data_IF_068335768015
#
_entry.id   IF_068335768015
#
_cell.length_a   1.000
_cell.length_b   1.000
_cell.length_c   1.000
_cell.angle_alpha   90.00
_cell.angle_beta   90.00
_cell.angle_gamma   90.00
#
_symmetry.space_group_name_H-M   'P 1'
#
loop_
_entity.id
_entity.type
_entity.pdbx_description
1 polymer ?
#
# COMPACT_ATOMS: atom_id res chain seq x y z
N UNK A 1 -29.08 -25.49 4.09
CA UNK A 1 -28.68 -24.52 5.01
C UNK A 1 -27.25 -24.15 5.07
N UNK A 2 -26.11 -24.07 5.23
CA UNK A 2 -24.92 -23.35 5.13
C UNK A 2 -24.45 -22.78 6.92
N UNK A 3 -24.17 -23.80 7.35
CA UNK A 3 -24.00 -23.15 9.26
C UNK A 3 -22.82 -22.20 8.90
N UNK A 4 -22.48 -20.79 9.14
CA UNK A 4 -21.54 -20.02 9.55
C UNK A 4 -21.15 -20.09 11.11
N UNK A 5 -20.38 -20.90 10.94
CA UNK A 5 -19.33 -20.72 12.40
C UNK A 5 -18.24 -19.43 12.64
N UNK A 6 -18.72 -18.07 13.79
CA UNK A 6 -17.49 -17.27 13.63
C UNK A 6 -16.46 -17.91 14.64
N UNK A 7 -15.36 -16.86 14.56
CA UNK A 7 -14.55 -17.30 15.10
C UNK A 7 -14.33 -17.27 16.56
N UNK A 8 -13.67 -18.24 17.56
CA UNK A 8 -13.87 -19.23 18.57
C UNK A 8 -15.36 -19.88 19.11
N UNK A 9 -16.55 -20.00 17.88
CA UNK A 9 -17.39 -20.44 18.00
C UNK A 9 -17.75 -21.94 17.59
N UNK A 10 -16.40 -22.63 17.19
CA UNK A 10 -16.32 -23.95 16.70
C UNK A 10 -16.58 -24.95 18.39
N UNK A 11 -17.56 -26.02 18.09
CA UNK A 11 -18.34 -26.94 18.88
C UNK A 11 -17.66 -28.29 17.81
N UNK A 12 -17.01 -29.33 18.19
CA UNK A 12 -16.40 -30.23 17.46
C UNK A 12 -17.77 -31.51 17.22
N UNK A 13 -18.66 -31.38 18.23
CA UNK A 13 -19.67 -32.06 18.32
C UNK A 13 -21.08 -31.66 17.63
N UNK A 14 -21.06 -30.69 17.85
CA UNK A 14 -22.26 -29.60 16.86
C UNK A 14 -22.05 -29.50 15.72
N UNK A 15 -20.79 -29.14 15.31
CA UNK A 15 -20.27 -28.16 13.68
C UNK A 15 -19.56 -29.51 13.17
N UNK A 16 -19.61 -30.90 13.05
CA UNK A 16 -18.99 -31.78 12.40
C UNK A 16 -20.33 -31.41 11.02
N UNK A 17 -19.26 -30.90 10.22
CA UNK A 17 -20.05 -30.40 8.34
C UNK A 17 -19.19 -30.06 7.61
N UNK A 18 -19.18 -29.94 6.57
CA UNK A 18 -18.81 -28.89 5.28
C UNK A 18 -18.59 -27.33 5.78
N UNK A 19 -17.72 -26.67 5.82
CA UNK A 19 -17.87 -25.54 6.54
C UNK A 19 -16.50 -24.92 6.25
N UNK A 20 -16.61 -23.79 6.70
CA UNK A 20 -14.92 -22.94 6.75
C UNK A 20 -14.41 -23.37 7.84
N UNK A 21 -13.10 -23.48 7.71
CA UNK A 21 -12.11 -23.82 8.61
C UNK A 21 -11.47 -22.30 9.26
N UNK A 22 -11.09 -22.18 10.59
CA UNK A 22 -9.86 -20.65 10.54
C UNK A 22 -8.82 -21.09 11.25
N UNK A 23 -7.47 -21.43 10.72
CA UNK A 23 -6.80 -21.07 12.38
C UNK A 23 -6.23 -19.82 12.66
N UNK A 24 -6.02 -19.76 14.05
CA UNK A 24 -5.43 -18.69 14.86
C UNK A 24 -4.52 -18.73 15.53
N UNK A 25 -3.22 -17.67 15.72
CA UNK A 25 -2.21 -17.20 16.77
C UNK A 25 -2.45 -17.42 17.55
N UNK A 26 -1.59 -17.19 18.61
CA UNK A 26 -1.48 -17.36 19.97
C UNK A 26 -2.11 -16.39 20.41
N UNK A 27 -2.68 -14.79 19.90
CA UNK A 27 -3.08 -14.00 20.11
C UNK A 27 -4.76 -13.72 19.35
N UNK A 28 -4.83 -15.07 19.23
CA UNK A 28 -6.07 -15.31 18.44
C UNK A 28 -6.07 -14.44 17.29
N UNK A 29 -5.52 -13.96 16.11
CA UNK A 29 -5.78 -13.62 15.03
C UNK A 29 -5.46 -14.83 13.80
N UNK A 30 -6.64 -14.20 13.24
CA UNK A 30 -7.04 -15.75 11.78
C UNK A 30 -5.83 -15.61 11.15
N UNK A 31 -5.06 -16.98 11.39
CA UNK A 31 -3.67 -17.18 10.14
C UNK A 31 -4.20 -17.46 8.65
N UNK A 32 -5.02 -18.30 8.66
CA UNK A 32 -5.69 -18.95 7.46
C UNK A 32 -7.52 -19.22 7.71
N UNK A 33 -7.59 -19.42 6.04
CA UNK A 33 -9.08 -19.38 6.08
C UNK A 33 -8.90 -20.73 5.08
N UNK A 34 -9.75 -21.63 5.80
CA UNK A 34 -9.95 -23.33 4.91
C UNK A 34 -11.33 -23.01 4.20
N UNK A 35 -11.78 -23.40 2.81
CA UNK A 35 -13.17 -23.64 2.45
C UNK A 35 -13.66 -25.13 2.84
N UNK A 36 -14.60 -25.51 2.46
CA UNK A 36 -15.34 -26.61 2.87
C UNK A 36 -14.53 -28.03 1.74
N UNK A 37 -14.05 -27.56 1.03
CA UNK A 37 -13.27 -28.50 0.06
C UNK A 37 -12.16 -28.94 0.15
N UNK A 38 -11.31 -27.92 1.74
CA UNK A 38 -10.14 -27.93 1.87
C UNK A 38 -9.00 -27.10 1.29
N UNK A 39 -9.61 -26.29 0.37
CA UNK A 39 -8.47 -25.25 -0.25
C UNK A 39 -8.22 -24.17 0.29
N UNK A 40 -7.10 -23.56 0.59
CA UNK A 40 -6.56 -22.43 1.53
C UNK A 40 -7.10 -21.83 0.91
N UNK A 41 -8.03 -20.53 1.02
CA UNK A 41 -8.31 -19.05 0.50
C UNK A 41 -7.51 -17.86 0.95
N UNK A 42 -7.26 -18.06 2.00
CA UNK A 42 -6.57 -17.00 2.75
C UNK A 42 -5.26 -17.26 3.29
N UNK A 43 -4.62 -16.57 3.57
CA UNK A 43 -3.20 -16.73 4.57
C UNK A 43 -3.05 -15.21 4.88
N UNK A 44 -3.29 -14.94 5.64
CA UNK A 44 -2.44 -13.73 7.08
C UNK A 44 -1.01 -13.90 7.25
N UNK A 45 -0.41 -12.97 7.68
CA UNK A 45 0.93 -12.45 8.80
C UNK A 45 0.74 -11.35 9.13
N UNK A 46 1.40 -11.71 10.34
CA UNK A 46 1.43 -10.24 11.55
C UNK A 46 2.52 -10.12 11.69
N UNK A 47 3.06 -8.78 12.38
CA UNK A 47 4.27 -8.88 13.10
C UNK A 47 4.02 -8.88 14.42
N UNK A 48 4.55 -8.80 15.66
CA UNK A 48 5.05 -8.77 16.92
C UNK A 48 4.47 -7.97 17.18
N UNK A 49 3.63 -6.52 17.18
CA UNK A 49 2.71 -5.75 17.30
C UNK A 49 1.42 -5.73 17.05
N UNK A 50 0.91 -7.23 16.41
CA UNK A 50 -0.34 -6.67 15.90
C UNK A 50 -0.84 -7.20 14.10
N UNK A 51 0.16 -6.55 13.52
CA UNK A 51 -0.26 -5.60 12.48
C UNK A 51 -0.21 -6.52 11.48
N UNK A 52 -0.78 -6.15 10.47
CA UNK A 52 -1.11 -7.11 8.91
C UNK A 52 0.25 -7.21 8.61
N UNK A 53 1.12 -8.12 7.76
CA UNK A 53 2.42 -7.35 6.96
C UNK A 53 1.76 -8.20 5.50
N UNK A 54 1.69 -9.26 5.99
CA UNK A 54 1.16 -9.85 4.26
C UNK A 54 -0.50 -10.53 4.70
N UNK A 55 -1.00 -10.68 3.65
CA UNK A 55 -2.32 -11.32 3.34
C UNK A 55 -1.94 -11.93 1.39
N UNK A 56 -2.22 -13.21 1.36
CA UNK A 56 -2.13 -14.02 0.09
C UNK A 56 -3.62 -14.93 0.17
N UNK A 57 -4.36 -15.09 -0.72
CA UNK A 57 -5.51 -15.60 -1.14
C UNK A 57 -4.98 -16.90 -2.06
N UNK A 58 -6.60 -17.75 -2.52
CA UNK A 58 -6.00 -19.06 -3.13
C UNK A 58 -5.64 -19.22 -4.44
N UNK A 59 -4.95 -17.58 -5.44
CA UNK A 59 -4.32 -17.61 -6.31
C UNK A 59 -3.48 -16.86 -6.35
N UNK A 60 -2.51 -16.95 -5.46
CA UNK A 60 -1.66 -15.82 -4.96
C UNK A 60 -0.85 -14.31 -4.70
N UNK A 61 -2.37 -13.80 -5.73
CA UNK A 61 -2.89 -12.65 -5.04
C UNK A 61 -2.70 -12.12 -3.83
N UNK A 62 -2.38 -11.10 -3.57
CA UNK A 62 -2.44 -10.49 -2.17
C UNK A 62 -1.51 -9.12 -1.98
N UNK A 63 -1.11 -8.69 -0.52
CA UNK A 63 -1.14 -7.38 -0.05
C UNK A 63 0.61 -7.73 0.81
N UNK A 64 1.26 -6.79 0.46
CA UNK A 64 2.39 -6.55 1.88
C UNK A 64 2.11 -5.28 2.17
N UNK A 65 2.34 -5.08 4.02
CA UNK A 65 2.03 -3.84 4.19
C UNK A 65 3.28 -3.55 5.09
N UNK A 66 4.08 -2.71 4.71
CA UNK A 66 4.93 -1.94 5.73
C UNK A 66 4.72 -0.91 7.28
N UNK A 67 5.07 -0.85 7.94
CA UNK A 67 4.68 0.58 9.27
C UNK A 67 6.09 1.37 9.54
N UNK A 68 6.02 1.90 10.10
CA UNK A 68 6.85 2.92 10.75
C UNK A 68 6.52 2.24 12.24
N UNK A 69 7.56 2.93 13.19
CA UNK A 69 7.93 2.64 14.66
C UNK A 69 6.47 3.49 15.42
N UNK A 70 5.68 4.27 14.67
CA UNK A 70 4.65 4.78 15.45
C UNK A 70 3.23 4.40 15.03
N UNK A 71 3.28 3.46 14.41
CA UNK A 71 2.42 2.12 13.73
C UNK A 71 1.50 2.58 12.39
N UNK A 72 1.78 3.76 11.11
CA UNK A 72 1.71 3.90 10.87
C UNK A 72 1.46 3.30 9.27
N UNK A 73 0.78 2.94 8.33
CA UNK A 73 1.64 2.22 7.28
C UNK A 73 2.69 3.70 5.97
N UNK A 74 3.34 2.61 6.03
CA UNK A 74 4.22 3.72 5.08
C UNK A 74 4.37 3.12 3.59
N UNK A 75 4.20 1.81 3.58
CA UNK A 75 3.58 1.14 1.88
C UNK A 75 2.70 0.18 2.04
N UNK A 76 2.38 -0.02 0.82
CA UNK A 76 1.56 -1.09 0.22
C UNK A 76 2.10 -1.40 -0.82
N UNK A 77 1.91 -2.96 -1.25
CA UNK A 77 2.32 -3.26 -2.56
C UNK A 77 1.46 -4.67 -2.67
N UNK A 78 0.94 -4.76 -3.77
CA UNK A 78 0.51 -6.13 -4.45
C UNK A 78 1.09 -6.78 -4.94
N UNK A 79 0.78 -8.32 -4.65
CA UNK A 79 1.57 -9.47 -5.32
C UNK A 79 2.11 -9.28 -6.92
N UNK A 80 1.11 -8.71 -7.47
CA UNK A 80 1.26 -7.81 -9.30
C UNK A 80 2.35 -6.86 -9.02
N UNK A 81 2.84 -6.40 -8.31
CA UNK A 81 3.74 -5.09 -8.02
C UNK A 81 3.29 -3.93 -8.40
N UNK A 82 1.96 -3.62 -8.13
CA UNK A 82 1.28 -2.28 -7.72
C UNK A 82 1.39 -1.65 -6.60
N UNK A 83 2.18 -0.60 -6.47
CA UNK A 83 2.48 0.02 -5.26
C UNK A 83 1.97 1.08 -4.57
N UNK A 84 1.87 1.99 -3.39
CA UNK A 84 1.80 3.06 -2.92
C UNK A 84 1.89 3.32 -1.41
N UNK A 85 3.22 4.26 -1.49
CA UNK A 85 3.63 4.86 -0.37
C UNK A 85 3.20 5.78 0.77
N UNK A 86 3.42 6.29 1.59
CA UNK A 86 2.76 7.23 2.45
C UNK A 86 3.43 7.92 3.37
N UNK A 87 3.05 9.22 3.79
CA UNK A 87 4.27 10.17 4.18
C UNK A 87 3.07 11.03 5.38
N UNK A 88 3.53 11.18 6.72
CA UNK A 88 3.19 11.38 7.87
C UNK A 88 3.81 12.72 8.50
N UNK A 89 3.37 13.92 9.14
CA UNK A 89 3.67 14.27 9.54
C UNK A 89 3.91 14.06 11.78
N UNK A 90 4.54 14.68 12.68
CA UNK A 90 4.67 14.36 13.86
C UNK A 90 3.56 13.52 14.87
N UNK A 91 2.43 14.19 13.93
CA UNK A 91 0.88 13.82 14.84
C UNK A 91 0.44 12.87 14.48
N UNK A 92 1.19 12.36 13.42
CA UNK A 92 0.61 10.52 12.09
C UNK A 92 -0.55 11.22 11.31
N UNK A 93 -0.61 12.66 11.16
CA UNK A 93 -1.04 12.95 9.99
C UNK A 93 -0.97 13.03 8.29
N UNK A 94 -1.38 12.38 7.28
CA UNK A 94 -1.18 12.30 6.45
C UNK A 94 -0.82 13.26 5.12
N UNK A 95 0.62 13.53 4.88
CA UNK A 95 0.94 14.28 4.31
C UNK A 95 1.44 14.10 3.05
N UNK A 96 1.55 13.25 2.20
CA UNK A 96 1.50 12.89 1.19
C UNK A 96 1.32 11.51 0.83
N UNK A 97 1.21 10.71 -0.62
CA UNK A 97 1.35 9.61 -1.27
C UNK A 97 2.19 9.67 -2.63
N UNK A 98 2.84 8.56 -2.86
CA UNK A 98 3.70 8.00 -3.73
C UNK A 98 3.15 6.72 -4.33
N UNK A 99 2.88 6.56 -5.90
CA UNK A 99 2.37 5.79 -6.27
C UNK A 99 3.45 4.70 -6.90
N UNK A 100 3.10 3.39 -7.81
CA UNK A 100 3.82 2.57 -8.32
C UNK A 100 4.72 3.40 -9.41
N UNK A 101 4.51 4.24 -10.06
CA UNK A 101 4.72 5.32 -11.05
C UNK A 101 6.06 6.81 -10.17
N UNK A 102 5.94 6.96 -9.22
CA UNK A 102 6.43 8.10 -8.58
C UNK A 102 5.99 9.34 -8.27
N UNK A 103 4.55 9.33 -8.99
CA UNK A 103 3.83 10.07 -8.97
C UNK A 103 3.55 10.73 -7.14
N UNK A 104 3.73 11.57 -7.25
CA UNK A 104 3.99 12.06 -5.72
C UNK A 104 2.47 13.05 -5.51
N UNK A 105 1.65 13.06 -4.43
CA UNK A 105 0.56 13.85 -4.07
C UNK A 105 1.06 14.34 -2.80
N UNK A 106 0.97 15.63 -2.17
CA UNK A 106 1.09 16.42 -1.12
C UNK A 106 -0.57 16.41 -0.31
N UNK A 107 -0.46 16.78 0.31
CA UNK A 107 -1.21 17.12 1.62
C UNK A 107 -0.75 18.65 2.12
N UNK A 108 -1.94 19.54 2.73
CA UNK A 108 -1.65 20.51 3.09
C UNK A 108 -3.13 20.69 4.36
N UNK A 109 -2.45 20.49 5.30
CA UNK A 109 -3.67 20.35 6.32
C UNK A 109 -3.18 21.75 7.60
N UNK A 110 -4.91 21.88 7.91
CA UNK A 110 -5.05 22.82 8.93
C UNK A 110 -4.60 22.09 10.70
N UNK A 111 -4.62 23.21 11.54
CA UNK A 111 -3.88 22.93 13.18
C UNK A 111 -4.43 21.80 13.88
N UNK A 112 -5.95 21.71 12.99
CA UNK A 112 -6.47 20.30 13.77
C UNK A 112 -6.64 19.54 12.46
N UNK A 113 -5.64 18.86 11.66
CA UNK A 113 -4.81 17.85 10.61
C UNK A 113 -5.99 17.72 9.28
N UNK A 114 -7.13 18.55 9.30
CA UNK A 114 -7.70 18.20 8.10
C UNK A 114 -6.83 18.84 6.72
N UNK A 115 -7.79 18.07 5.88
CA UNK A 115 -6.75 18.37 4.64
C UNK A 115 -7.43 20.03 3.79
N UNK A 116 -6.53 20.69 3.79
CA UNK A 116 -7.22 22.11 3.12
C UNK A 116 -6.50 22.31 1.40
N UNK A 117 -5.43 22.20 1.37
CA UNK A 117 -5.12 21.63 -0.08
C UNK A 117 -4.78 19.93 -0.51
N UNK A 118 -4.52 20.17 -1.80
CA UNK A 118 -4.28 18.71 -2.59
C UNK A 118 -3.65 19.11 -3.61
N UNK A 119 -1.95 18.78 -3.77
CA UNK A 119 -1.28 18.75 -4.47
C UNK A 119 -0.77 17.80 -5.60
N UNK A 120 -0.61 17.49 -6.56
CA UNK A 120 -0.46 16.80 -7.40
C UNK A 120 0.71 16.91 -7.67
N UNK A 121 1.77 16.19 -8.22
CA UNK A 121 3.14 16.21 -8.90
C UNK A 121 2.32 16.18 -10.39
N UNK A 122 3.20 17.32 -11.41
CA UNK A 122 2.30 17.20 -12.66
C UNK A 122 3.70 17.05 -13.28
N UNK A 123 3.59 15.26 -13.17
CA UNK A 123 4.67 14.26 -14.14
C UNK A 123 5.13 15.27 -15.54
N UNK A 124 4.32 15.83 -16.28
CA UNK A 124 4.40 16.52 -17.55
C UNK A 124 5.65 17.09 -17.71
N UNK A 125 6.05 17.88 -16.62
CA UNK A 125 6.91 18.88 -16.51
C UNK A 125 8.46 18.21 -16.30
N UNK A 126 8.95 17.69 -15.46
CA UNK A 126 9.57 16.75 -15.06
C UNK A 126 10.26 15.93 -16.20
N UNK A 127 9.30 15.22 -16.92
CA UNK A 127 9.34 14.62 -18.22
C UNK A 127 10.06 15.63 -19.19
N UNK A 128 9.76 16.50 -19.33
CA UNK A 128 10.17 17.81 -20.33
C UNK A 128 11.53 18.43 -19.96
N UNK A 129 11.97 18.42 -19.05
CA UNK A 129 13.13 18.81 -18.10
C UNK A 129 14.49 17.50 -18.49
N UNK A 130 13.89 16.16 -18.30
CA UNK A 130 14.97 14.73 -18.55
C UNK A 130 14.97 15.42 -19.63
N UNK A 131 14.48 14.81 -20.91
CA UNK A 131 14.02 14.79 -22.35
C UNK A 131 15.42 16.75 -22.91
N UNK A 132 15.27 17.27 -21.60
CA UNK A 132 16.20 18.73 -22.22
C UNK A 132 17.30 18.36 -21.41
N UNK A 133 17.75 18.34 -20.25
CA UNK A 133 18.59 18.32 -19.89
C UNK A 133 19.45 16.92 -20.44
N UNK A 134 19.20 15.96 -20.95
CA UNK A 134 19.98 14.64 -22.30
C UNK A 134 20.85 14.97 -23.04
N UNK A 135 20.38 16.25 -23.48
CA UNK A 135 20.81 17.15 -24.41
C UNK A 135 22.12 18.05 -24.28
N UNK A 136 22.55 18.15 -22.90
CA UNK A 136 23.64 19.47 -22.26
C UNK A 136 24.55 18.95 -22.12
N UNK A 137 24.49 17.40 -21.79
CA UNK A 137 25.68 17.04 -21.46
C UNK A 137 26.59 16.49 -22.74
N UNK A 138 26.78 16.69 -23.39
CA UNK A 138 27.68 15.96 -24.63
C UNK A 138 28.21 16.97 -25.32
N UNK A 139 28.79 18.10 -25.59
CA UNK A 139 29.47 18.73 -26.45
C UNK A 139 30.13 20.24 -25.83
N UNK A 140 31.08 21.02 -25.55
CA UNK A 140 31.66 21.85 -25.78
C UNK A 140 31.29 23.24 -25.94
N UNK A 141 31.23 24.26 -24.97
CA UNK A 141 32.06 25.25 -25.07
C UNK A 141 30.80 26.68 -25.51
N UNK A 142 30.64 27.52 -25.07
CA UNK A 142 29.91 28.83 -25.55
C UNK A 142 28.48 28.78 -25.83
N UNK A 143 27.51 29.40 -24.77
CA UNK A 143 26.13 29.93 -25.35
C UNK A 143 25.92 31.34 -24.37
N UNK A 144 25.74 32.17 -24.91
CA UNK A 144 25.33 33.73 -25.19
C UNK A 144 23.82 33.70 -25.22
N UNK A 145 23.01 34.18 -23.92
CA UNK A 145 21.95 34.12 -24.16
C UNK A 145 21.34 34.49 -25.51
N UNK A 146 20.19 33.48 -26.45
CA UNK A 146 19.42 34.67 -27.13
C UNK A 146 18.18 34.16 -27.11
N UNK A 147 17.22 35.57 -26.67
CA UNK A 147 15.71 35.14 -26.94
C UNK A 147 14.92 34.66 -28.08
N UNK A 148 14.06 33.63 -28.15
CA UNK A 148 13.60 33.25 -28.87
C UNK A 148 12.16 33.22 -28.64
N UNK A 149 11.25 34.10 -29.82
CA UNK A 149 9.80 33.71 -28.56
C UNK A 149 8.75 32.68 -28.98
N UNK A 150 7.46 32.90 -28.08
CA UNK A 150 6.57 32.05 -28.02
C UNK A 150 5.62 31.78 -30.05
N UNK A 151 5.60 30.61 -29.72
CA UNK A 151 4.49 30.23 -30.61
C UNK A 151 3.87 28.82 -29.67
#
# INVERSE_FOLDING_TARGET
MVKEIKPNQYNQHTDNGEGYCYTYDIKGRIVTVIAPDGTVVQTNTYDEFGRLINQVDANNSGINVEYDLQGNKTKIQTMGGAKQTFSYDARGNIVGTTDGENNQTTYTLDEWGRITQVNQADISYARMLVDYAVVDMYANGVVTPSKIPWN
#
